data_IF_840347810235
#
_entry.id   IF_840347810235
#
_cell.length_a   1.000
_cell.length_b   1.000
_cell.length_c   1.000
_cell.angle_alpha   90.00
_cell.angle_beta   90.00
_cell.angle_gamma   90.00
#
_symmetry.space_group_name_H-M   'P 1'
#
loop_
_entity.id
_entity.type
_entity.pdbx_description
1 polymer ?
#
# COMPACT_ATOMS: atom_id res chain seq x y z
N UNK A 1 21.23 -23.57 18.89
CA UNK A 1 20.63 -23.76 19.54
C UNK A 1 19.43 -23.94 19.18
N UNK A 2 18.31 -25.20 19.23
CA UNK A 2 16.98 -25.58 19.08
C UNK A 2 16.42 -24.52 18.56
N UNK A 3 15.59 -24.38 17.00
CA UNK A 3 15.14 -23.28 16.70
C UNK A 3 13.70 -23.22 17.89
N UNK A 4 13.44 -23.81 18.17
CA UNK A 4 12.32 -23.87 19.25
C UNK A 4 12.66 -23.36 20.55
N UNK A 5 13.75 -23.50 21.43
CA UNK A 5 13.87 -22.38 21.99
C UNK A 5 13.71 -20.97 21.85
N UNK A 6 14.01 -20.17 20.51
CA UNK A 6 13.79 -18.75 20.45
C UNK A 6 12.63 -18.41 20.49
N UNK A 7 11.54 -19.44 19.99
CA UNK A 7 9.95 -19.01 20.13
C UNK A 7 9.53 -18.71 21.23
N UNK A 8 9.60 -19.75 21.85
CA UNK A 8 9.27 -19.63 23.85
C UNK A 8 10.15 -17.97 24.14
N UNK A 9 11.06 -18.26 23.66
CA UNK A 9 12.19 -16.60 24.60
C UNK A 9 11.14 -15.47 23.53
N UNK A 10 10.61 -15.51 22.55
CA UNK A 10 10.37 -14.17 21.59
C UNK A 10 8.86 -13.77 22.39
N UNK A 11 8.60 -15.02 22.44
CA UNK A 11 6.80 -14.41 22.73
C UNK A 11 7.11 -14.08 24.53
N UNK A 12 7.93 -14.78 25.46
CA UNK A 12 8.11 -13.83 26.82
C UNK A 12 8.63 -12.75 26.85
N UNK A 13 9.69 -12.56 26.04
CA UNK A 13 9.80 -11.47 25.64
C UNK A 13 9.25 -10.27 25.29
N UNK A 14 8.29 -10.30 24.56
CA UNK A 14 7.30 -9.91 23.78
C UNK A 14 6.05 -9.71 25.17
N UNK A 15 5.84 -10.66 25.60
CA UNK A 15 4.27 -10.61 27.06
C UNK A 15 4.49 -9.78 27.80
N UNK A 16 6.04 -10.37 28.07
CA UNK A 16 6.36 -9.19 29.85
C UNK A 16 6.89 -7.70 29.41
N UNK A 17 7.09 -7.64 27.83
CA UNK A 17 7.00 -5.87 27.56
C UNK A 17 5.98 -5.49 27.55
N UNK A 18 4.98 -6.36 27.19
CA UNK A 18 3.77 -5.74 27.08
C UNK A 18 2.98 -5.43 28.54
N UNK A 19 3.06 -6.56 29.76
CA UNK A 19 2.36 -6.10 30.66
C UNK A 19 3.40 -5.03 31.77
N UNK A 20 5.04 -4.75 31.37
CA UNK A 20 5.75 -3.34 32.18
C UNK A 20 5.22 -2.30 31.44
N UNK A 21 4.60 -2.41 30.17
CA UNK A 21 4.32 -0.94 29.44
C UNK A 21 3.49 0.00 29.99
N UNK A 22 2.71 -0.39 30.90
CA UNK A 22 2.50 1.00 31.71
C UNK A 22 3.19 1.39 33.48
N UNK A 23 3.89 0.67 33.96
CA UNK A 23 4.87 0.48 34.92
C UNK A 23 5.97 1.26 34.69
N UNK A 24 6.68 0.77 33.42
CA UNK A 24 7.82 1.00 33.18
C UNK A 24 8.38 0.77 31.54
N UNK A 25 7.86 1.93 30.86
CA UNK A 25 8.11 2.17 29.43
C UNK A 25 9.73 1.88 29.15
N UNK A 26 10.14 2.54 29.70
CA UNK A 26 11.65 2.19 29.88
C UNK A 26 12.28 0.79 29.80
N UNK A 27 11.73 -0.40 30.70
CA UNK A 27 12.11 -1.87 30.31
C UNK A 27 11.64 -1.98 29.07
N UNK A 28 10.68 -2.07 29.55
CA UNK A 28 9.25 -2.58 28.30
C UNK A 28 10.18 -2.81 26.70
N UNK A 29 10.47 -1.48 26.62
CA UNK A 29 10.98 -1.20 25.55
C UNK A 29 12.59 -1.43 24.99
N UNK A 30 13.37 -2.11 26.35
CA UNK A 30 14.40 -2.64 26.40
C UNK A 30 13.84 -4.34 25.98
N UNK A 31 13.07 -5.01 26.50
CA UNK A 31 12.78 -5.91 26.31
C UNK A 31 12.44 -6.37 24.69
N UNK A 32 11.93 -5.52 24.50
CA UNK A 32 11.25 -5.40 22.82
C UNK A 32 12.82 -5.16 22.19
N UNK A 33 13.77 -4.39 22.16
CA UNK A 33 14.72 -4.21 21.74
C UNK A 33 15.83 -5.18 21.67
N UNK A 34 15.99 -6.56 22.71
CA UNK A 34 16.22 -7.51 22.86
C UNK A 34 15.89 -8.44 21.76
N UNK A 35 14.29 -8.34 21.82
CA UNK A 35 13.47 -9.67 20.79
C UNK A 35 13.80 -8.90 19.28
N UNK A 36 13.84 -7.75 19.35
CA UNK A 36 13.87 -7.41 17.46
C UNK A 36 15.72 -7.81 17.49
N UNK A 37 16.37 -7.36 18.21
CA UNK A 37 17.32 -7.94 17.87
C UNK A 37 17.81 -9.35 17.34
N UNK A 38 17.39 -10.53 18.22
CA UNK A 38 17.10 -11.61 18.08
C UNK A 38 16.32 -12.38 16.43
N UNK A 39 15.11 -11.21 16.39
CA UNK A 39 14.33 -11.79 14.88
C UNK A 39 15.44 -10.73 14.36
N UNK A 40 16.20 -9.55 14.33
CA UNK A 40 17.12 -9.52 13.23
C UNK A 40 18.15 -10.11 12.79
N UNK A 41 18.85 -11.07 13.44
CA UNK A 41 19.76 -12.00 13.71
C UNK A 41 19.13 -13.00 13.05
N UNK A 42 18.45 -14.16 13.41
CA UNK A 42 17.93 -15.40 13.03
C UNK A 42 16.60 -15.48 11.92
N UNK A 43 15.67 -14.88 12.21
CA UNK A 43 14.55 -14.70 11.21
C UNK A 43 14.17 -13.46 9.85
N UNK A 44 15.00 -12.85 9.87
CA UNK A 44 15.00 -11.26 8.88
C UNK A 44 14.30 -10.47 9.55
N UNK A 45 14.28 -9.03 8.85
CA UNK A 45 13.72 -7.99 8.91
C UNK A 45 12.46 -7.86 9.42
N UNK A 46 12.10 -7.48 10.78
CA UNK A 46 10.46 -6.90 11.52
C UNK A 46 9.48 -7.02 10.58
N UNK A 47 8.59 -7.88 10.93
CA UNK A 47 6.87 -7.53 9.75
C UNK A 47 6.56 -6.60 9.53
N UNK A 48 5.63 -5.90 8.92
CA UNK A 48 5.20 -4.75 8.57
C UNK A 48 4.24 -4.44 10.27
N UNK A 49 3.75 -5.69 10.69
CA UNK A 49 2.77 -5.69 12.13
C UNK A 49 3.30 -5.17 13.30
N UNK A 50 4.79 -5.80 13.17
CA UNK A 50 5.52 -5.91 14.17
C UNK A 50 6.21 -3.92 14.36
N UNK A 51 6.23 -3.71 12.99
CA UNK A 51 7.05 -2.27 12.84
C UNK A 51 6.00 -1.26 13.31
N UNK A 52 4.76 -1.36 13.07
CA UNK A 52 3.52 -0.40 13.34
C UNK A 52 3.37 -0.49 15.15
N UNK A 53 3.16 -2.01 15.58
CA UNK A 53 3.22 -1.94 16.78
C UNK A 53 4.34 -1.43 17.69
N UNK A 54 5.31 -1.40 17.38
CA UNK A 54 6.97 -0.50 18.10
C UNK A 54 7.89 -0.77 17.30
N UNK A 55 9.30 0.36 17.87
CA UNK A 55 9.71 0.81 17.14
C UNK A 55 11.36 -0.06 17.00
N UNK A 56 11.63 -0.80 15.77
CA UNK A 56 11.82 -1.64 15.15
C UNK A 56 13.66 -1.70 15.61
N UNK A 57 14.22 0.13 16.02
CA UNK A 57 15.48 -0.16 16.60
C UNK A 57 15.32 0.04 18.23
N UNK A 58 14.55 0.79 19.15
CA UNK A 58 14.25 0.49 20.26
C UNK A 58 13.39 -0.01 20.96
N UNK A 59 12.63 -1.09 20.64
CA UNK A 59 11.60 -1.61 20.99
C UNK A 59 10.63 -1.00 21.69
N UNK A 60 10.63 0.57 21.58
CA UNK A 60 9.82 1.13 22.13
C UNK A 60 8.09 1.08 21.56
N UNK A 61 7.18 0.47 22.13
CA UNK A 61 6.11 0.19 21.91
C UNK A 61 5.07 1.41 21.19
N UNK A 62 4.66 1.48 20.35
CA UNK A 62 4.00 3.05 19.60
C UNK A 62 2.45 3.44 20.49
N UNK A 63 2.60 3.63 21.35
CA UNK A 63 1.60 4.96 21.43
C UNK A 63 1.26 6.36 20.94
N UNK A 64 0.27 6.99 21.42
CA UNK A 64 0.66 8.77 20.75
C UNK A 64 1.26 9.42 21.29
N UNK A 65 1.78 8.99 22.54
CA UNK A 65 2.39 9.84 23.95
C UNK A 65 3.87 9.38 23.57
N UNK A 66 4.32 8.01 23.11
CA UNK A 66 5.47 7.67 22.84
C UNK A 66 5.96 8.11 21.54
N UNK A 67 5.29 8.24 20.33
CA UNK A 67 4.98 7.95 18.74
C UNK A 67 4.14 8.91 18.22
N UNK A 68 4.90 10.06 16.93
CA UNK A 68 4.38 10.77 16.30
C UNK A 68 4.01 10.26 14.57
N UNK A 69 2.71 9.94 14.72
CA UNK A 69 2.49 9.69 12.89
C UNK A 69 1.87 10.56 12.26
N UNK A 70 2.89 10.59 10.91
CA UNK A 70 2.73 11.63 9.79
C UNK A 70 1.72 10.97 8.51
N UNK A 71 0.77 11.10 7.83
CA UNK A 71 -0.02 10.88 6.58
C UNK A 71 0.25 11.79 5.52
N UNK A 72 1.02 11.07 5.16
CA UNK A 72 1.82 12.24 3.46
C UNK A 72 0.36 11.46 2.48
N UNK A 73 -0.59 12.54 2.50
CA UNK A 73 -1.88 12.29 1.60
C UNK A 73 -1.30 12.69 -0.02
N UNK A 74 -1.64 11.45 -0.95
CA UNK A 74 -1.58 11.47 -2.27
C UNK A 74 -2.45 12.60 -2.85
N UNK A 75 -1.04 13.93 -3.62
CA UNK A 75 -1.72 15.17 -4.25
C UNK A 75 -1.83 14.69 -6.19
N UNK A 76 -2.83 14.86 -6.43
CA UNK A 76 -3.49 14.37 -7.53
C UNK A 76 -2.84 15.24 -8.43
N UNK A 77 -1.76 15.09 -9.29
CA UNK A 77 -0.98 15.75 -10.18
C UNK A 77 -1.81 15.65 -11.56
N UNK A 78 -2.21 16.40 -12.07
CA UNK A 78 -2.91 16.26 -13.67
C UNK A 78 -1.98 16.40 -14.68
N UNK A 79 -0.97 16.78 -14.52
CA UNK A 79 0.54 16.79 -15.33
C UNK A 79 1.63 15.43 -16.19
N UNK A 80 1.35 14.63 -14.96
CA UNK A 80 2.37 13.40 -15.08
C UNK A 80 1.71 12.36 -14.55
N UNK A 81 1.45 10.96 -15.32
CA UNK A 81 0.76 9.80 -14.90
C UNK A 81 1.38 9.29 -14.03
N UNK A 82 2.62 9.84 -13.36
CA UNK A 82 3.28 8.69 -12.01
C UNK A 82 2.61 9.35 -10.74
N UNK A 83 1.36 8.33 -10.33
CA UNK A 83 0.48 8.55 -9.04
C UNK A 83 1.40 8.16 -8.04
N UNK A 84 2.23 9.18 -7.43
CA UNK A 84 3.12 8.73 -5.80
C UNK A 84 1.49 8.18 -5.19
N UNK A 85 1.40 7.42 -4.41
CA UNK A 85 1.07 6.88 -3.16
C UNK A 85 0.89 7.16 -2.54
N UNK A 86 0.15 7.19 -0.98
CA UNK A 86 0.10 8.18 -0.09
C UNK A 86 1.21 7.14 1.04
N UNK A 87 2.04 7.93 2.40
CA UNK A 87 2.66 7.18 3.01
C UNK A 87 2.76 7.29 4.42
N UNK A 88 2.45 6.19 5.60
CA UNK A 88 2.17 6.52 6.54
C UNK A 88 3.79 6.85 7.44
N UNK A 89 4.01 7.77 8.14
CA UNK A 89 5.84 7.79 8.32
C UNK A 89 5.59 7.69 10.28
N UNK A 90 5.87 7.26 11.12
CA UNK A 90 6.32 6.56 12.00
C UNK A 90 7.14 7.22 12.97
N UNK A 91 7.25 8.41 13.29
CA UNK A 91 8.22 8.94 14.09
C UNK A 91 8.20 8.22 15.59
N UNK A 92 9.64 7.72 16.20
CA UNK A 92 9.57 7.07 17.54
C UNK A 92 9.96 8.38 18.08
N UNK A 93 9.37 8.69 19.24
CA UNK A 93 9.98 10.30 20.57
C UNK A 93 11.30 9.36 21.07
N UNK A 94 11.56 8.41 21.33
CA UNK A 94 12.83 7.85 22.31
C UNK A 94 13.86 8.20 21.53
N UNK A 95 13.87 7.03 20.37
CA UNK A 95 15.24 7.56 19.45
C UNK A 95 15.45 8.26 18.20
N UNK A 96 14.41 8.87 17.88
CA UNK A 96 14.02 9.76 16.60
C UNK A 96 13.64 9.29 15.12
N UNK A 97 14.15 8.30 15.20
CA UNK A 97 13.77 7.03 14.42
C UNK A 97 12.58 6.81 13.72
N UNK A 98 12.10 7.18 12.11
CA UNK A 98 11.45 7.29 11.15
C UNK A 98 11.38 6.06 10.52
N UNK A 99 9.87 5.22 10.48
CA UNK A 99 8.89 3.86 9.57
C UNK A 99 8.61 4.40 8.85
N UNK A 100 8.41 4.18 7.26
CA UNK A 100 7.80 4.49 6.69
C UNK A 100 6.88 3.28 5.97
N UNK A 101 5.84 3.82 6.17
CA UNK A 101 5.05 2.40 5.52
C UNK A 101 4.24 2.81 4.28
N UNK A 102 4.41 2.49 3.19
CA UNK A 102 3.84 3.09 2.04
C UNK A 102 2.86 2.62 1.76
N UNK A 103 1.36 3.48 1.38
CA UNK A 103 0.06 2.89 1.47
C UNK A 103 0.00 2.40 -0.01
N UNK A 104 0.30 1.12 -0.03
CA UNK A 104 0.09 0.27 -1.06
C UNK A 104 -1.71 0.04 -0.78
N UNK A 105 -2.45 0.80 -2.33
CA UNK A 105 -3.57 0.33 -2.55
C UNK A 105 -3.83 -1.52 -3.01
N UNK A 106 -4.44 -2.25 -2.54
CA UNK A 106 -5.08 -3.30 -2.60
C UNK A 106 -5.53 -3.57 -4.26
N UNK A 107 -5.36 -3.79 -4.65
CA UNK A 107 -5.95 -3.96 -6.50
C UNK A 107 -7.14 -4.54 -5.88
N UNK A 108 -8.10 -3.50 -6.12
CA UNK A 108 -9.37 -4.06 -6.01
C UNK A 108 -9.43 -4.55 -7.30
N UNK A 109 -9.87 -5.97 -7.00
CA UNK A 109 -10.49 -7.12 -8.11
C UNK A 109 -11.98 -6.81 -8.49
N UNK A 110 -11.94 -6.60 -9.78
CA UNK A 110 -13.57 -5.43 -10.02
C UNK A 110 -14.47 -6.55 -10.03
N UNK A 111 -15.09 -6.61 -9.38
CA UNK A 111 -16.41 -7.31 -8.69
C UNK A 111 -17.08 -6.49 -9.90
N UNK A 112 -17.70 -6.95 -11.00
CA UNK A 112 -18.61 -6.70 -11.84
C UNK A 112 -19.97 -7.00 -11.12
N UNK A 113 -20.88 -5.74 -11.47
CA UNK A 113 -22.00 -6.13 -10.48
C UNK A 113 -23.02 -6.93 -11.25
N UNK A 114 -23.22 -8.08 -10.48
CA UNK A 114 -24.35 -9.51 -10.48
C UNK A 114 -25.50 -8.26 -10.16
N UNK A 115 -26.32 -9.00 -11.30
CA UNK A 115 -28.12 -8.15 -10.55
C UNK A 115 -28.83 -8.79 -9.68
N UNK A 116 -29.06 -8.55 -9.00
CA UNK A 116 -29.78 -9.66 -8.03
C UNK A 116 -31.45 -9.30 -8.09
N UNK A 117 -31.59 -10.61 -9.08
CA UNK A 117 -33.10 -11.33 -8.90
C UNK A 117 -33.78 -11.07 -7.89
N UNK A 118 -34.59 -10.70 -7.21
CA UNK A 118 -34.88 -10.87 -6.22
C UNK A 118 -36.30 -11.94 -6.15
N UNK A 119 -36.62 -13.51 -6.41
CA UNK A 119 -37.13 -13.98 -6.46
C UNK A 119 -38.11 -14.24 -5.10
N UNK A 120 -38.99 -14.15 -4.42
CA UNK A 120 -39.62 -13.80 -3.31
C UNK A 120 -40.42 -15.44 -3.38
N UNK A 121 -40.02 -16.39 -2.17
CA UNK A 121 -41.16 -17.19 -1.41
C UNK A 121 -42.01 -17.51 -0.96
N UNK A 122 -43.54 -17.70 -0.72
CA UNK A 122 -44.74 -17.39 -0.17
C UNK A 122 -44.69 -18.11 1.36
N UNK A 123 -45.33 -17.49 2.20
CA UNK A 123 -46.11 -18.24 2.78
C UNK A 123 -47.04 -17.29 4.43
N UNK A 124 -48.18 -17.01 4.17
CA UNK A 124 -48.92 -17.37 5.00
C UNK A 124 -50.34 -16.18 5.62
N UNK A 125 -51.36 -16.45 4.90
CA UNK A 125 -52.58 -15.54 5.92
C UNK A 125 -52.53 -14.93 6.73
N UNK A 126 -53.25 -13.56 6.96
CA UNK A 126 -54.90 -13.16 7.51
C UNK A 126 -55.50 -12.04 7.18
N UNK A 127 -56.69 -11.99 6.42
CA UNK A 127 -58.13 -11.38 6.42
C UNK A 127 -58.41 -9.73 6.84
N UNK A 128 -59.33 -9.05 6.24
CA UNK A 128 -60.17 -8.22 6.05
C UNK A 128 -59.38 -6.94 5.32
N UNK A 129 -60.33 -5.96 4.99
CA UNK A 129 -60.25 -4.65 3.83
C UNK A 129 -61.35 -3.87 3.84
N UNK A 130 -61.61 -2.38 2.99
CA UNK A 130 -60.89 -2.11 2.04
C UNK A 130 -60.99 -0.36 2.03
N UNK A 131 -60.41 -0.14 1.13
CA UNK A 131 -61.19 1.36 0.41
C UNK A 131 -60.21 2.10 0.05
N UNK A 132 -60.62 2.60 -1.78
CA UNK A 132 -59.60 4.19 -2.38
C UNK A 132 -58.37 4.44 -2.22
N UNK A 133 -57.84 4.87 -3.29
CA UNK A 133 -58.38 5.30 -4.63
C UNK A 133 -57.30 5.42 -5.62
N UNK A 134 -57.77 6.53 -6.92
CA UNK A 134 -56.94 6.19 -8.40
C UNK A 134 -55.26 6.60 -8.44
N UNK A 135 -54.50 6.32 -9.72
CA UNK A 135 -54.59 7.42 -11.00
C UNK A 135 -54.07 6.94 -11.98
N UNK A 136 -53.94 6.97 -13.08
CA UNK A 136 -53.29 6.70 -14.27
C UNK A 136 -52.38 7.19 -15.29
N UNK A 137 -51.34 6.59 -15.48
CA UNK A 137 -50.58 6.75 -16.74
C UNK A 137 -49.54 5.75 -17.30
N UNK A 138 -48.79 5.59 -17.79
CA UNK A 138 -48.59 5.62 -19.41
C UNK A 138 -47.97 6.83 -19.74
N UNK A 139 -47.38 6.79 -20.76
CA UNK A 139 -46.38 6.17 -21.99
C UNK A 139 -45.02 6.93 -22.47
N UNK A 140 -43.85 7.01 -23.79
CA UNK A 140 -44.16 5.37 -24.16
C UNK A 140 -42.35 5.89 -24.36
N UNK A 141 -42.17 4.79 -25.23
CA UNK A 141 -40.67 4.67 -26.68
C UNK A 141 -39.44 5.23 -26.64
N UNK A 142 -38.31 5.37 -27.20
CA UNK A 142 -37.64 4.17 -27.42
C UNK A 142 -36.61 4.74 -28.70
N UNK A 143 -35.71 4.45 -28.57
CA UNK A 143 -33.76 4.56 -29.64
C UNK A 143 -34.09 5.59 -30.70
N UNK A 144 -33.17 5.51 -31.98
CA UNK A 144 -31.76 4.99 -32.17
C UNK A 144 -30.63 5.43 -32.96
N UNK A 145 -29.46 4.81 -33.43
CA UNK A 145 -27.89 5.32 -33.43
C UNK A 145 -27.73 5.47 -34.68
N UNK A 146 -26.01 5.85 -35.09
CA UNK A 146 -25.74 5.46 -36.24
C UNK A 146 -24.12 5.83 -36.18
N UNK A 147 -23.46 4.43 -37.28
CA UNK A 147 -22.60 4.54 -37.94
C UNK A 147 -21.26 4.99 -37.73
N UNK A 148 -20.46 4.52 -38.65
CA UNK A 148 -19.07 4.13 -38.70
C UNK A 148 -17.47 4.96 -39.61
N UNK A 149 -16.54 4.96 -38.85
CA UNK A 149 -14.94 3.97 -39.83
C UNK A 149 -14.03 5.47 -40.33
N UNK A 150 -12.86 5.64 -39.68
CA UNK A 150 -11.80 5.93 -40.54
C UNK A 150 -10.67 5.13 -39.74
N UNK A 151 -9.55 4.69 -41.00
CA UNK A 151 -8.46 4.40 -40.19
C UNK A 151 -6.74 3.34 -40.84
N UNK A 152 -6.94 4.41 -41.55
CA UNK A 152 -5.64 4.00 -42.82
C UNK A 152 -4.06 4.70 -42.67
N UNK A 153 -3.60 5.24 -41.82
CA UNK A 153 -2.44 6.08 -41.70
C UNK A 153 -1.38 5.79 -40.69
N UNK A 154 -1.36 4.71 -39.60
CA UNK A 154 -0.74 4.53 -38.38
C UNK A 154 0.21 3.80 -38.67
N UNK A 155 0.22 2.54 -39.85
CA UNK A 155 1.22 2.26 -40.22
C UNK A 155 2.62 2.38 -40.62
N UNK A 156 2.88 3.79 -41.38
CA UNK A 156 4.09 4.27 -41.86
C UNK A 156 4.32 4.94 -40.99
N UNK A 157 4.38 5.55 -39.94
CA UNK A 157 4.75 5.92 -38.92
C UNK A 157 5.66 5.56 -38.02
N UNK A 158 4.94 4.33 -37.71
CA UNK A 158 6.07 2.81 -36.93
C UNK A 158 7.58 2.97 -36.96
N UNK A 159 7.59 3.10 -38.90
CA UNK A 159 9.09 2.69 -39.07
C UNK A 159 10.51 3.58 -39.26
N UNK A 160 9.77 4.86 -38.99
CA UNK A 160 10.96 5.94 -39.03
C UNK A 160 11.32 6.04 -37.41
N UNK A 161 10.53 5.87 -36.47
CA UNK A 161 10.76 5.96 -34.80
C UNK A 161 11.84 4.57 -34.64
N UNK A 162 11.98 3.49 -35.72
CA UNK A 162 12.65 2.75 -35.01
C UNK A 162 14.49 2.91 -35.58
N UNK A 163 14.22 3.75 -36.43
CA UNK A 163 15.76 3.98 -37.31
C UNK A 163 16.12 4.83 -36.45
N UNK A 164 15.69 6.05 -35.92
CA UNK A 164 16.34 6.91 -34.85
C UNK A 164 16.86 6.57 -33.22
N UNK A 165 16.29 5.39 -33.01
CA UNK A 165 16.26 4.95 -31.94
C UNK A 165 17.84 4.50 -31.34
N UNK A 166 18.74 3.81 -32.27
CA UNK A 166 19.85 3.44 -31.69
C UNK A 166 20.94 4.45 -31.54
N UNK A 167 20.81 5.34 -32.26
CA UNK A 167 21.93 6.13 -32.23
C UNK A 167 21.85 7.45 -31.05
N UNK A 168 20.30 7.73 -30.76
CA UNK A 168 19.97 8.36 -29.49
C UNK A 168 20.62 7.54 -28.14
N UNK A 169 20.82 6.25 -27.93
CA UNK A 169 21.33 5.11 -27.36
C UNK A 169 22.46 5.62 -26.93
N UNK A 170 23.37 5.63 -28.22
CA UNK A 170 24.41 5.92 -27.98
C UNK A 170 25.03 7.12 -27.45
N UNK A 171 24.49 8.32 -27.48
CA UNK A 171 24.48 9.71 -27.16
C UNK A 171 24.03 9.38 -25.75
N UNK A 172 23.12 9.01 -25.22
CA UNK A 172 23.19 8.55 -23.97
C UNK A 172 23.87 7.93 -22.82
N UNK A 173 24.20 7.10 -23.58
CA UNK A 173 25.50 6.37 -22.65
C UNK A 173 26.63 7.71 -22.89
N UNK A 174 27.17 8.27 -23.91
CA UNK A 174 28.35 9.05 -23.84
C UNK A 174 27.96 10.04 -22.31
N UNK A 175 26.72 10.68 -23.18
CA UNK A 175 26.42 11.91 -21.93
C UNK A 175 26.11 11.46 -20.42
N UNK A 176 26.10 9.83 -20.74
CA UNK A 176 25.86 9.68 -18.45
C UNK A 176 27.26 9.20 -18.48
N UNK A 177 28.39 8.75 -18.78
CA UNK A 177 29.83 9.19 -18.62
C UNK A 177 30.82 10.42 -18.28
N UNK A 178 30.02 11.25 -19.34
CA UNK A 178 30.55 12.78 -18.67
C UNK A 178 29.48 13.67 -17.63
N UNK A 179 28.61 13.00 -17.39
CA UNK A 179 28.43 13.46 -16.14
C UNK A 179 27.51 13.10 -15.12
N UNK A 180 28.41 12.18 -14.89
CA UNK A 180 28.63 11.19 -13.61
C UNK A 180 29.25 11.30 -12.71
N UNK A 181 29.47 12.48 -11.72
CA UNK A 181 30.56 12.56 -10.64
C UNK A 181 30.81 10.57 -9.75
N UNK A 182 31.22 10.29 -11.11
CA UNK A 182 31.50 8.37 -10.46
C UNK A 182 32.79 8.17 -9.76
N UNK A 183 32.58 8.21 -8.01
CA UNK A 183 33.65 8.04 -6.85
C UNK A 183 34.01 6.41 -7.46
N UNK A 184 35.26 6.35 -8.22
CA UNK A 184 35.50 5.25 -8.85
C UNK A 184 36.65 4.25 -7.56
N UNK A 185 35.84 2.85 -7.32
CA UNK A 185 36.04 2.09 -7.03
C UNK A 185 37.98 2.37 -6.10
N UNK A 186 38.45 2.08 -6.69
CA UNK A 186 40.32 2.01 -7.09
C UNK A 186 40.78 3.22 -6.64
N UNK A 187 40.08 4.24 -6.65
CA UNK A 187 40.73 5.53 -5.49
C UNK A 187 40.87 4.92 -4.16
N UNK A 188 40.11 3.74 -3.49
CA UNK A 188 40.34 3.58 -2.44
C UNK A 188 41.35 2.35 -1.98
N UNK A 189 42.29 2.32 -2.88
CA UNK A 189 42.57 1.34 -2.91
C UNK A 189 44.48 1.51 -2.83
N UNK A 190 44.92 2.50 -2.55
CA UNK A 190 46.45 2.67 -2.78
C UNK A 190 46.97 2.65 -1.20
#
# INVERSE_FOLDING_TARGET
MPVSEYSSQLDFLKDSASSLSSESPSTAAHLLAVHNHILHNDFKSLNMRQQELCCGACGTIRSPETSKTIQIKKKKSKRTGISTDGATIYKCLRCHRRTVKPVRKEPVRSKAPTKSTTTTVEASVSTTAPSTDKTVSEQSASEPASKTAENASSKKRAKVRKQGGLQALLASKQQSQSASSSLDLFDFLQ
#
